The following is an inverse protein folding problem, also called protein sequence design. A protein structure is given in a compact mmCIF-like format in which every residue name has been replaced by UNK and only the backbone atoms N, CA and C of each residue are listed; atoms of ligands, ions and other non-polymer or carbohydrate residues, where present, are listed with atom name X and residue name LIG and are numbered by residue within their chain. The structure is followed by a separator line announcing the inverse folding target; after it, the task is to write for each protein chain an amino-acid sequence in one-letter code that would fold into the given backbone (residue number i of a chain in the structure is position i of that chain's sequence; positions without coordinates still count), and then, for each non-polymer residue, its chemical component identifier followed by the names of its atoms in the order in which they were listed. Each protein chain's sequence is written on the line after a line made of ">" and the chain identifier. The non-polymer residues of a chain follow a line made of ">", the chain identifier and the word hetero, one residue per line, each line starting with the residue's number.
data_IF_594179068444
#
_entry.id   IF_594179068444
#
_cell.length_a   1.000
_cell.length_b   1.000
_cell.length_c   1.000
_cell.angle_alpha   90.00
_cell.angle_beta   90.00
_cell.angle_gamma   90.00
#
_symmetry.space_group_name_H-M   'P 1'
#
loop_
_entity.id
_entity.type
_entity.pdbx_description
1 polymer ?
#
# COMPACT_ATOMS: atom_id res chain seq x y z
N UNK A 1 -10.91 18.47 8.76
CA UNK A 1 -9.04 17.74 7.72
C UNK A 1 -9.54 16.30 7.63
N UNK A 2 -9.22 16.38 6.54
CA UNK A 2 -8.48 14.67 6.30
C UNK A 2 -7.46 14.06 6.47
N UNK A 3 -7.73 12.99 7.39
CA UNK A 3 -6.56 12.07 8.10
C UNK A 3 -5.98 11.59 6.57
N UNK A 4 -4.69 11.26 6.97
CA UNK A 4 -3.89 10.37 6.03
C UNK A 4 -4.34 9.20 6.49
N UNK A 5 -4.16 8.13 5.07
CA UNK A 5 -4.08 6.70 4.90
C UNK A 5 -3.50 5.71 6.39
N UNK A 6 -2.43 6.25 6.10
CA UNK A 6 -1.32 5.68 7.04
C UNK A 6 -1.90 5.69 8.53
N UNK A 7 -2.69 7.36 8.98
CA UNK A 7 -3.08 7.71 9.99
C UNK A 7 -4.22 6.72 10.08
N UNK A 8 -5.00 6.78 9.21
CA UNK A 8 -6.36 5.99 9.72
C UNK A 8 -6.09 4.28 9.61
N UNK A 9 -5.07 4.15 9.04
CA UNK A 9 -4.69 2.63 9.04
C UNK A 9 -4.35 2.43 10.20
N UNK A 10 -3.20 3.17 11.02
CA UNK A 10 -2.50 2.68 12.84
C UNK A 10 -3.71 2.53 13.59
N UNK A 11 -4.66 3.86 13.42
CA UNK A 11 -5.90 3.33 14.30
C UNK A 11 -6.86 2.05 13.94
N UNK A 12 -7.19 2.09 13.19
CA UNK A 12 -7.74 0.67 12.41
C UNK A 12 -7.23 -1.17 12.45
N UNK A 13 -5.73 -0.89 12.66
CA UNK A 13 -4.86 -2.16 12.68
C UNK A 13 -4.92 -2.58 11.09
N UNK A 14 -5.04 -1.82 9.91
CA UNK A 14 -5.23 -2.37 8.99
C UNK A 14 -3.95 -2.16 7.92
N UNK A 15 -2.89 -1.80 8.55
CA UNK A 15 -1.53 -1.16 7.99
C UNK A 15 -0.64 -1.62 8.55
N UNK A 16 0.63 -1.47 7.77
CA UNK A 16 2.34 -1.89 8.14
C UNK A 16 2.45 -1.46 9.71
N UNK A 17 3.29 -2.53 10.37
CA UNK A 17 3.79 -2.40 11.82
C UNK A 17 4.65 -1.20 12.25
N UNK A 18 3.97 -0.23 12.91
CA UNK A 18 4.62 0.74 13.28
C UNK A 18 5.27 0.62 14.83
N UNK A 19 6.14 1.83 14.95
CA UNK A 19 6.65 2.25 16.12
C UNK A 19 6.49 3.84 16.29
N UNK A 20 6.21 4.11 17.93
CA UNK A 20 5.62 5.56 18.64
C UNK A 20 7.21 6.18 18.74
N UNK A 21 7.75 7.06 18.65
CA UNK A 21 8.92 7.55 19.06
C UNK A 21 8.23 9.01 19.65
N UNK A 22 7.23 9.20 20.90
CA UNK A 22 7.22 10.23 21.53
C UNK A 22 5.74 10.73 21.02
N UNK A 23 5.28 11.38 21.07
CA UNK A 23 3.83 12.51 21.06
C UNK A 23 3.56 12.01 19.36
N UNK A 24 4.37 12.14 18.53
CA UNK A 24 4.22 12.90 17.08
C UNK A 24 4.90 11.97 16.14
N UNK A 25 6.27 11.32 16.98
CA UNK A 25 7.26 10.68 15.72
C UNK A 25 6.62 9.64 15.74
N UNK A 26 6.08 8.73 14.21
CA UNK A 26 5.82 7.40 13.82
C UNK A 26 7.21 6.89 13.06
N UNK A 27 7.64 5.88 13.32
CA UNK A 27 8.59 5.04 12.87
C UNK A 27 8.22 3.75 12.05
N UNK A 28 8.75 3.25 10.48
CA UNK A 28 8.14 2.01 10.27
C UNK A 28 9.45 1.68 9.52
N UNK A 29 10.00 0.58 10.24
CA UNK A 29 10.90 -0.55 10.68
C UNK A 29 11.01 -0.94 8.95
N UNK A 30 12.19 -0.29 7.92
CA UNK A 30 11.93 -0.94 6.72
C UNK A 30 11.86 -2.49 6.24
N UNK A 31 12.24 -3.53 6.79
CA UNK A 31 12.38 -4.75 6.74
C UNK A 31 10.69 -5.36 7.44
N UNK A 32 9.84 -4.92 8.06
CA UNK A 32 8.54 -5.13 8.35
C UNK A 32 7.37 -4.27 7.62
N UNK A 33 7.91 -2.88 6.85
CA UNK A 33 7.13 -2.57 5.88
C UNK A 33 7.41 -3.33 4.75
N UNK A 34 8.06 -3.80 4.25
CA UNK A 34 8.68 -4.59 2.85
C UNK A 34 8.40 -5.74 3.18
N UNK A 35 8.51 -6.31 4.06
CA UNK A 35 7.26 -7.64 4.43
C UNK A 35 6.00 -7.44 4.80
N UNK A 36 4.93 -6.24 5.02
CA UNK A 36 4.00 -6.64 4.83
C UNK A 36 3.37 -5.82 3.26
N UNK A 37 4.42 -4.75 3.08
CA UNK A 37 3.86 -4.87 1.52
C UNK A 37 3.53 -6.01 0.70
N UNK A 38 4.99 -6.61 0.63
CA UNK A 38 4.87 -8.29 0.08
C UNK A 38 3.76 -8.97 -0.12
N UNK A 39 3.31 -9.22 1.08
CA UNK A 39 1.53 -9.89 1.96
C UNK A 39 0.70 -9.42 1.36
N UNK A 40 0.25 -8.29 0.82
CA UNK A 40 -0.15 -7.35 0.54
C UNK A 40 -0.53 -6.43 -0.59
N UNK A 41 0.83 -6.75 -1.00
CA UNK A 41 0.75 -6.28 -2.77
C UNK A 41 -0.03 -7.23 -3.74
N UNK A 42 -1.40 -6.73 -4.28
CA UNK A 42 -1.97 -7.46 -4.94
C UNK A 42 -1.56 -6.86 -6.26
N UNK A 43 -0.59 -7.67 -6.84
CA UNK A 43 0.22 -7.11 -8.26
C UNK A 43 -1.32 -7.60 -9.46
N UNK A 44 -2.06 -7.18 -9.48
CA UNK A 44 -2.87 -6.93 -10.73
C UNK A 44 -2.14 -7.29 -11.77
N UNK A 45 -1.81 -7.95 -12.12
CA UNK A 45 -0.92 -8.44 -13.89
C UNK A 45 -1.76 -8.69 -14.45
N UNK A 46 -2.97 -8.44 -15.00
CA UNK A 46 -3.05 -8.71 -16.31
C UNK A 46 -2.22 -7.85 -17.04
N UNK A 47 -1.21 -9.09 -17.54
CA UNK A 47 0.06 -9.16 -18.74
C UNK A 47 -1.16 -8.76 -19.70
N UNK A 48 -1.29 -7.69 -20.00
CA UNK A 48 -1.81 -7.42 -21.71
C UNK A 48 -0.41 -7.83 -22.78
N UNK A 49 -0.89 -9.34 -22.96
CA UNK A 49 0.08 -9.71 -23.65
C UNK A 49 0.25 -9.27 -25.01
N UNK A 50 1.64 -8.47 -25.69
CA UNK A 50 1.90 -7.87 -26.08
C UNK A 50 1.22 -8.47 -27.94
N UNK A 51 0.22 -7.38 -28.38
CA UNK A 51 -0.41 -7.82 -29.27
C UNK A 51 -2.01 -7.76 -29.50
N UNK A 52 -2.67 -7.30 -28.38
CA UNK A 52 -4.03 -7.24 -28.22
C UNK A 52 -4.30 -5.91 -28.79
N UNK A 53 -5.06 -6.00 -30.13
CA UNK A 53 -5.79 -4.48 -30.44
C UNK A 53 -6.41 -4.32 -30.50
N UNK A 54 -6.66 -2.74 -29.51
CA UNK A 54 -7.68 -2.17 -29.36
C UNK A 54 -8.63 -2.18 -30.22
N UNK A 55 -10.04 -2.70 -30.27
CA UNK A 55 -10.98 -2.62 -30.91
C UNK A 55 -11.21 -0.50 -31.19
N UNK A 56 -11.11 -0.15 -32.52
CA UNK A 56 -12.10 1.13 -32.73
C UNK A 56 -13.35 1.17 -32.25
N UNK A 57 -13.34 2.05 -31.22
CA UNK A 57 -14.53 2.37 -30.46
C UNK A 57 -15.51 3.04 -31.66
N UNK A 58 -16.73 2.69 -32.07
CA UNK A 58 -17.78 3.65 -32.93
C UNK A 58 -18.54 4.75 -32.55
#
# INVERSE_FOLDING_TARGET
>A
MKRSTLANWRVKGDGPPFFKFGRRIVLYRKGLLEKWEAEHLFLATKVKAPGERIPSQK
#
